data_IF_420721119369
#
_entry.id   IF_420721119369
#
_cell.length_a   1.000
_cell.length_b   1.000
_cell.length_c   1.000
_cell.angle_alpha   90.00
_cell.angle_beta   90.00
_cell.angle_gamma   90.00
#
_symmetry.space_group_name_H-M   'P 1'
#
loop_
_entity.id
_entity.type
_entity.pdbx_description
1 polymer ?
#
# COMPACT_ATOMS: atom_id res chain seq x y z
N UNK A 1 10.97 9.57 12.76
CA UNK A 1 9.86 9.77 11.72
C UNK A 1 8.83 10.49 11.83
N UNK A 2 8.33 11.18 11.61
CA UNK A 2 7.53 12.37 11.89
C UNK A 2 6.17 11.66 10.74
N UNK A 3 5.08 11.23 11.38
CA UNK A 3 4.00 11.13 10.50
C UNK A 3 3.34 12.72 10.29
N UNK A 4 2.63 12.54 8.51
CA UNK A 4 2.31 13.84 7.87
C UNK A 4 1.28 14.16 9.66
N UNK A 5 0.88 15.17 9.54
CA UNK A 5 0.05 16.23 10.26
C UNK A 5 -1.43 16.21 9.04
N UNK A 6 -2.26 15.61 9.72
CA UNK A 6 -3.85 15.64 9.17
C UNK A 6 -4.74 14.74 9.77
N UNK A 7 -4.29 13.67 10.22
CA UNK A 7 -5.48 12.74 11.37
C UNK A 7 -5.13 12.62 12.40
N UNK A 8 -5.48 13.93 13.01
CA UNK A 8 -5.62 13.84 14.37
C UNK A 8 -7.27 14.09 14.95
N UNK A 9 -7.78 13.59 15.50
CA UNK A 9 -9.36 13.56 15.59
C UNK A 9 -9.24 14.98 17.14
N UNK A 10 -10.14 15.59 17.14
CA UNK A 10 -10.40 16.45 17.37
C UNK A 10 -11.29 16.13 18.78
N UNK A 11 -10.58 15.51 19.58
CA UNK A 11 -11.40 16.58 21.29
C UNK A 11 -10.11 16.37 22.31
N UNK A 12 -9.37 17.16 23.17
CA UNK A 12 -9.32 17.24 24.81
C UNK A 12 -8.32 18.42 24.60
N UNK A 13 -9.15 19.93 24.68
CA UNK A 13 -8.55 21.02 25.41
C UNK A 13 -8.81 20.28 26.83
N UNK A 14 -7.93 20.43 27.67
CA UNK A 14 -7.66 20.90 29.08
C UNK A 14 -6.29 20.36 29.93
N UNK A 15 -5.80 21.63 29.91
CA UNK A 15 -5.01 22.28 31.34
C UNK A 15 -4.07 21.19 32.09
N UNK A 16 -2.85 20.83 32.12
CA UNK A 16 -2.17 21.39 33.29
C UNK A 16 -0.52 21.90 33.06
N UNK A 17 -0.63 23.15 34.07
CA UNK A 17 0.34 23.82 34.06
C UNK A 17 1.70 23.63 34.34
N UNK A 18 2.36 24.30 34.23
CA UNK A 18 3.72 24.99 34.14
C UNK A 18 3.92 24.73 35.55
N UNK A 19 5.53 24.34 35.86
CA UNK A 19 5.62 24.73 37.27
C UNK A 19 7.27 24.70 37.17
N UNK A 20 8.32 25.66 37.96
CA UNK A 20 10.00 25.63 37.40
C UNK A 20 10.41 24.67 38.44
N UNK A 21 12.20 24.49 37.71
CA UNK A 21 13.05 23.72 38.35
C UNK A 21 13.25 24.39 39.72
N UNK A 22 13.54 23.28 40.67
CA UNK A 22 13.94 23.51 42.19
C UNK A 22 15.44 22.97 42.03
N UNK A 23 16.85 24.28 42.62
CA UNK A 23 17.45 24.06 42.80
C UNK A 23 17.92 22.62 43.81
N UNK A 24 19.34 22.09 43.43
CA UNK A 24 19.93 21.28 44.58
C UNK A 24 21.07 22.15 45.48
N UNK A 25 20.88 21.78 46.58
CA UNK A 25 21.89 22.58 47.70
C UNK A 25 22.05 20.81 48.21
N UNK A 26 23.58 20.66 48.66
CA UNK A 26 24.12 19.67 49.32
C UNK A 26 24.22 20.25 50.49
N UNK A 27 24.18 18.87 51.61
CA UNK A 27 24.27 19.03 52.70
C UNK A 27 24.59 17.75 53.30
N UNK A 28 25.61 16.68 53.77
CA UNK A 28 25.28 15.39 54.00
C UNK A 28 25.39 14.75 55.43
N UNK A 29 25.01 13.39 55.75
CA UNK A 29 25.84 12.65 56.64
C UNK A 29 24.92 12.88 58.51
N UNK A 30 24.59 11.79 58.51
CA UNK A 30 24.76 10.79 59.64
C UNK A 30 23.68 10.79 60.57
N UNK A 31 23.00 9.35 60.56
CA UNK A 31 23.32 7.72 61.51
C UNK A 31 22.15 8.45 62.43
N UNK A 32 20.62 7.74 62.75
CA UNK A 32 21.13 6.08 63.70
C UNK A 32 19.37 5.63 63.53
N UNK A 33 19.37 4.18 64.06
CA UNK A 33 18.63 3.26 63.73
C UNK A 33 17.71 3.51 64.40
N UNK A 34 16.21 2.49 64.17
CA UNK A 34 15.36 1.85 64.87
C UNK A 34 14.73 0.80 64.27
N UNK A 35 14.78 -0.23 64.38
CA UNK A 35 14.22 -1.31 63.92
C UNK A 35 12.57 -1.53 64.71
N UNK A 36 11.56 -1.99 64.10
CA UNK A 36 10.72 -2.97 64.80
C UNK A 36 9.92 -3.40 63.53
N UNK A 37 10.24 -4.76 63.51
CA UNK A 37 9.52 -6.09 62.88
C UNK A 37 8.46 -6.52 63.38
N UNK A 38 7.06 -5.66 63.22
CA UNK A 38 6.18 -6.95 63.24
C UNK A 38 5.77 -7.65 62.04
N UNK A 39 5.46 -9.18 62.30
CA UNK A 39 5.25 -10.19 61.69
C UNK A 39 4.15 -10.26 60.74
N UNK A 40 4.41 -11.01 59.42
CA UNK A 40 3.75 -11.76 59.18
C UNK A 40 2.42 -11.99 58.73
N UNK A 41 1.96 -11.64 57.45
CA UNK A 41 0.63 -12.09 56.59
C UNK A 41 1.25 -12.65 55.41
N UNK A 42 1.27 -13.40 54.92
CA UNK A 42 1.60 -13.94 53.83
C UNK A 42 0.37 -13.61 52.66
N UNK A 43 0.95 -13.41 51.74
CA UNK A 43 0.13 -13.10 50.15
C UNK A 43 0.73 -14.04 49.23
N UNK A 44 0.27 -15.38 48.99
CA UNK A 44 0.92 -15.92 47.53
C UNK A 44 1.05 -15.02 46.17
N UNK A 45 2.19 -15.25 45.98
CA UNK A 45 2.67 -14.76 44.47
C UNK A 45 1.45 -15.57 43.97
N UNK A 46 0.34 -14.74 43.46
CA UNK A 46 -0.50 -15.12 42.41
C UNK A 46 0.43 -15.02 40.99
N UNK A 47 0.74 -16.24 40.41
CA UNK A 47 1.32 -16.65 39.49
C UNK A 47 0.63 -15.65 38.50
N UNK A 48 1.10 -14.82 37.42
CA UNK A 48 0.59 -14.01 36.46
C UNK A 48 0.29 -15.36 35.29
N UNK A 49 -0.70 -15.58 34.67
CA UNK A 49 -0.59 -16.68 33.97
C UNK A 49 0.05 -15.19 32.16
N UNK A 50 0.82 -15.77 31.65
CA UNK A 50 1.14 -15.58 30.54
C UNK A 50 0.48 -15.75 29.55
N UNK A 51 -0.46 -14.79 28.73
CA UNK A 51 -0.75 -14.61 27.99
C UNK A 51 0.04 -15.13 26.14
N UNK A 52 -0.44 -17.09 26.72
CA UNK A 52 0.12 -17.62 25.50
C UNK A 52 -1.09 -17.34 24.08
N UNK A 53 -0.45 -16.43 23.49
CA UNK A 53 -1.12 -16.19 22.42
C UNK A 53 -0.83 -17.45 21.40
N UNK A 54 -2.25 -17.95 20.39
CA UNK A 54 -1.93 -19.06 19.89
C UNK A 54 -0.77 -19.21 18.77
N UNK A 55 0.06 -19.62 19.08
CA UNK A 55 1.78 -19.59 17.62
C UNK A 55 1.30 -20.39 17.14
N UNK A 56 0.99 -20.55 15.73
CA UNK A 56 1.20 -20.83 14.86
C UNK A 56 2.42 -21.41 13.88
N UNK A 57 3.18 -21.79 14.69
CA UNK A 57 4.87 -21.84 14.02
C UNK A 57 5.36 -23.08 15.38
N UNK A 58 6.21 -23.22 14.66
CA UNK A 58 7.39 -24.40 15.33
C UNK A 58 7.66 -23.76 16.90
N UNK A 59 7.11 -24.24 18.01
CA UNK A 59 6.97 -23.76 19.39
C UNK A 59 8.73 -22.87 19.91
N UNK A 60 8.88 -21.85 19.55
CA UNK A 60 9.54 -21.65 20.62
C UNK A 60 8.71 -20.76 21.87
N UNK A 61 9.19 -21.52 22.89
CA UNK A 61 9.05 -21.33 24.30
C UNK A 61 8.56 -19.81 24.73
N UNK A 62 9.97 -19.03 24.16
CA UNK A 62 10.45 -17.64 24.14
C UNK A 62 11.01 -17.37 23.43
N UNK A 63 10.11 -16.88 22.66
CA UNK A 63 10.27 -15.47 21.74
C UNK A 63 11.62 -14.69 21.92
N UNK A 64 12.80 -15.16 21.39
CA UNK A 64 14.24 -14.55 21.82
C UNK A 64 14.05 -12.58 21.36
N UNK A 65 13.50 -12.41 21.05
CA UNK A 65 13.27 -11.36 20.48
C UNK A 65 11.70 -10.64 20.34
N UNK A 66 11.12 -10.39 21.87
CA UNK A 66 9.88 -10.33 22.07
C UNK A 66 9.23 -8.73 21.49
N UNK A 67 8.87 -8.89 20.51
CA UNK A 67 8.61 -7.79 19.52
C UNK A 67 7.34 -7.06 20.53
N UNK A 68 7.51 -5.69 20.82
CA UNK A 68 6.34 -4.82 21.28
C UNK A 68 5.22 -5.03 20.33
N UNK A 69 3.95 -5.51 20.77
CA UNK A 69 2.87 -5.45 20.34
C UNK A 69 2.64 -4.12 19.79
N UNK A 70 2.85 -3.90 18.26
CA UNK A 70 2.35 -2.68 17.84
C UNK A 70 1.03 -1.78 17.69
N UNK A 71 0.69 -0.70 17.31
CA UNK A 71 -0.66 -0.20 17.37
C UNK A 71 -0.89 -0.83 16.39
N UNK A 72 -2.52 -1.08 16.16
CA UNK A 72 -3.28 -1.49 14.87
C UNK A 72 -3.95 -0.92 14.53
N UNK A 73 -3.94 0.52 14.41
CA UNK A 73 -4.19 1.41 13.76
C UNK A 73 -3.28 1.79 12.83
N UNK A 74 -2.47 1.97 13.63
CA UNK A 74 -0.82 2.73 12.68
C UNK A 74 -0.54 1.45 11.71
N UNK A 75 -0.98 -0.08 11.85
CA UNK A 75 -0.16 -0.44 11.20
C UNK A 75 -1.20 -0.93 10.11
N UNK A 76 -2.50 -0.75 10.48
CA UNK A 76 -3.10 -0.58 9.07
C UNK A 76 -3.27 1.03 8.09
N UNK A 77 -2.79 2.15 8.84
CA UNK A 77 -2.53 3.15 8.29
C UNK A 77 -1.17 2.89 7.18
N UNK A 78 -0.33 2.24 7.59
CA UNK A 78 1.08 2.57 7.00
C UNK A 78 0.64 1.19 5.93
N UNK A 79 0.23 -0.14 6.29
CA UNK A 79 -0.30 -1.19 5.03
C UNK A 79 -1.22 -0.29 3.97
N UNK A 80 -2.45 0.30 4.70
CA UNK A 80 -2.79 1.27 3.21
C UNK A 80 -1.75 2.38 2.88
N UNK A 81 -0.94 3.12 3.29
CA UNK A 81 -0.72 4.29 2.58
C UNK A 81 0.36 4.56 2.62
N UNK A 82 1.18 3.70 3.24
CA UNK A 82 3.05 3.57 3.25
C UNK A 82 3.39 3.16 1.82
N UNK A 83 4.25 4.58 1.32
CA UNK A 83 4.84 4.13 -0.35
C UNK A 83 6.12 3.16 0.01
N UNK A 84 6.75 3.87 1.02
CA UNK A 84 8.15 3.95 1.44
C UNK A 84 9.32 4.40 0.64
N UNK A 85 8.63 5.53 -0.10
CA UNK A 85 9.65 6.31 -1.43
C UNK A 85 9.33 6.03 -2.30
N UNK A 86 8.61 4.68 -2.72
CA UNK A 86 8.60 4.39 -4.14
C UNK A 86 8.35 5.58 -5.12
N UNK A 87 7.84 6.87 -4.70
CA UNK A 87 6.77 7.19 -5.65
C UNK A 87 7.83 7.91 -6.86
N UNK A 88 8.60 7.77 -6.75
CA UNK A 88 10.29 8.66 -7.19
C UNK A 88 10.02 7.15 -8.38
N UNK A 89 9.66 6.13 -8.44
CA UNK A 89 9.88 4.69 -9.07
C UNK A 89 8.62 5.32 -10.13
N UNK A 90 7.43 5.14 -9.57
CA UNK A 90 6.06 5.93 -9.97
C UNK A 90 5.97 6.46 -11.06
N UNK A 91 6.35 7.52 -9.81
CA UNK A 91 5.52 9.21 -10.61
C UNK A 91 6.76 9.49 -11.60
N UNK A 92 8.07 9.60 -11.60
CA UNK A 92 9.39 9.57 -12.06
C UNK A 92 9.81 9.19 -13.08
N UNK A 93 9.96 7.65 -12.64
CA UNK A 93 10.75 6.68 -13.64
C UNK A 93 9.50 6.27 -14.64
N UNK A 94 8.67 5.58 -14.25
CA UNK A 94 7.93 4.77 -14.45
C UNK A 94 6.50 5.98 -15.62
N UNK A 95 6.17 6.77 -14.85
CA UNK A 95 5.45 8.05 -15.22
C UNK A 95 4.10 7.60 -15.57
N UNK A 96 3.64 6.60 -14.26
CA UNK A 96 2.36 6.72 -14.27
C UNK A 96 1.41 7.49 -14.84
N UNK A 97 1.29 8.53 -14.04
CA UNK A 97 0.19 9.28 -14.10
C UNK A 97 0.04 9.69 -15.64
N UNK A 98 1.03 9.96 -16.14
CA UNK A 98 1.33 10.34 -17.51
C UNK A 98 0.86 9.07 -18.31
N UNK A 99 1.39 8.29 -18.36
CA UNK A 99 0.46 6.84 -19.09
C UNK A 99 -0.78 6.97 -19.05
N UNK A 100 -1.51 6.98 -17.83
CA UNK A 100 -3.02 6.91 -17.43
C UNK A 100 -3.53 7.56 -18.20
N UNK A 101 -2.90 8.96 -18.45
CA UNK A 101 -3.88 10.30 -19.55
C UNK A 101 -3.48 9.57 -20.92
N UNK A 102 -2.16 9.07 -21.32
CA UNK A 102 -1.81 8.77 -22.62
C UNK A 102 -2.72 7.53 -22.98
N UNK A 103 -2.71 6.71 -22.32
CA UNK A 103 -3.55 5.48 -22.61
C UNK A 103 -5.27 5.69 -22.20
N UNK A 104 -5.32 6.53 -21.71
CA UNK A 104 -6.86 7.24 -21.22
C UNK A 104 -7.64 6.25 -20.54
N UNK A 105 -6.96 5.76 -19.57
CA UNK A 105 -7.05 4.39 -18.60
C UNK A 105 -8.53 4.77 -17.90
N UNK A 106 -9.63 4.31 -18.17
CA UNK A 106 -11.02 4.40 -17.52
C UNK A 106 -10.92 3.82 -16.32
N UNK A 107 -12.45 4.33 -15.17
CA UNK A 107 -12.78 3.41 -14.02
C UNK A 107 -12.82 1.74 -14.85
N UNK A 108 -13.51 1.81 -15.74
CA UNK A 108 -14.06 0.51 -16.86
C UNK A 108 -12.83 -0.18 -16.43
N UNK A 109 -12.08 0.33 -17.61
CA UNK A 109 -10.60 -0.21 -18.07
C UNK A 109 -9.78 -0.87 -16.40
N UNK A 110 -9.94 0.08 -15.49
CA UNK A 110 -9.45 -0.64 -14.25
C UNK A 110 -9.71 -1.23 -13.87
N UNK A 111 -11.01 -1.79 -13.82
CA UNK A 111 -11.54 -2.62 -12.66
C UNK A 111 -11.82 -3.93 -13.95
N UNK A 112 -11.59 -3.88 -15.32
CA UNK A 112 -11.40 -5.29 -16.07
C UNK A 112 -9.94 -5.82 -15.84
N UNK A 113 -9.01 -4.68 -15.32
CA UNK A 113 -7.41 -4.87 -15.36
C UNK A 113 -6.89 -5.57 -13.66
N UNK A 114 -8.16 -5.75 -12.77
CA UNK A 114 -8.59 -6.47 -11.36
C UNK A 114 -8.45 -5.38 -10.04
N UNK A 115 -8.62 -3.75 -10.35
CA UNK A 115 -8.24 -2.99 -9.32
C UNK A 115 -9.71 -3.16 -8.65
N UNK A 116 -9.12 -2.63 -7.41
CA UNK A 116 -9.58 -2.76 -6.22
C UNK A 116 -10.00 -1.37 -5.99
N UNK A 117 -11.52 -0.54 -5.92
CA UNK A 117 -11.59 0.68 -5.25
C UNK A 117 -12.99 0.31 -4.24
N UNK A 118 -12.20 1.60 -3.33
CA UNK A 118 -12.95 1.61 -1.86
C UNK A 118 -14.13 2.54 -1.77
N UNK A 119 -15.06 1.91 -2.01
CA UNK A 119 -15.93 2.81 -1.95
C UNK A 119 -15.81 4.07 -0.83
N UNK A 120 -15.66 3.93 0.38
CA UNK A 120 -15.99 4.57 1.52
C UNK A 120 -15.00 5.97 1.62
N UNK A 121 -14.02 5.88 0.36
CA UNK A 121 -12.98 7.41 0.15
C UNK A 121 -13.41 8.02 -0.62
N UNK A 122 -14.69 7.61 -1.50
CA UNK A 122 -15.77 8.25 -2.82
C UNK A 122 -16.16 9.31 -2.07
N UNK A 123 -15.99 10.75 -2.53
CA UNK A 123 -17.52 11.57 -2.14
C UNK A 123 -18.68 10.91 -2.71
N UNK A 124 -19.42 11.32 -1.61
CA UNK A 124 -20.96 10.50 -1.29
C UNK A 124 -20.97 11.39 -3.44
N UNK A 125 -21.34 12.40 -3.34
CA UNK A 125 -21.91 12.82 -4.91
C UNK A 125 -21.55 11.85 -5.81
N UNK A 126 -19.97 11.53 -6.31
CA UNK A 126 -19.28 10.72 -6.83
C UNK A 126 -19.81 9.52 -6.82
N UNK A 127 -19.72 9.04 -5.66
CA UNK A 127 -20.17 7.43 -5.33
C UNK A 127 -21.73 7.28 -5.56
N UNK A 128 -22.81 8.11 -5.74
CA UNK A 128 -23.98 8.04 -5.78
C UNK A 128 -24.03 8.03 -7.61
N UNK A 129 -23.67 8.74 -8.34
CA UNK A 129 -23.63 9.05 -9.68
C UNK A 129 -22.71 7.36 -10.62
N UNK A 130 -21.66 6.63 -9.67
CA UNK A 130 -21.19 5.74 -10.01
C UNK A 130 -21.53 4.54 -10.15
N UNK A 131 -22.69 4.55 -8.54
CA UNK A 131 -23.70 3.25 -7.98
C UNK A 131 -24.59 3.70 -9.34
N UNK A 132 -25.17 4.69 -10.27
CA UNK A 132 -26.22 4.31 -11.00
C UNK A 132 -25.56 3.94 -12.39
N UNK A 133 -24.17 4.55 -12.78
CA UNK A 133 -23.45 4.22 -13.93
C UNK A 133 -23.22 2.96 -14.06
N UNK A 134 -23.04 2.54 -13.18
CA UNK A 134 -22.96 0.68 -12.84
C UNK A 134 -23.83 -0.13 -12.94
N UNK A 135 -25.41 0.25 -12.99
CA UNK A 135 -26.52 -0.25 -13.55
C UNK A 135 -26.74 -0.59 -14.86
N UNK A 136 -25.89 0.28 -15.11
CA UNK A 136 -26.41 0.25 -16.97
C UNK A 136 -25.58 -0.83 -17.61
N UNK A 137 -25.49 -0.61 -19.21
CA UNK A 137 -24.58 -1.44 -19.72
C UNK A 137 -23.00 -0.89 -19.93
N UNK A 138 -22.79 0.46 -19.00
CA UNK A 138 -21.59 0.70 -18.93
C UNK A 138 -21.29 1.23 -20.38
N UNK A 139 -21.85 1.78 -21.20
CA UNK A 139 -21.64 1.95 -22.48
C UNK A 139 -21.04 3.49 -22.26
N UNK A 140 -20.05 4.22 -23.14
CA UNK A 140 -19.79 5.44 -23.01
C UNK A 140 -20.94 6.20 -23.16
N UNK A 141 -22.04 5.93 -23.56
CA UNK A 141 -23.33 6.97 -24.12
C UNK A 141 -24.16 6.95 -22.43
N UNK A 142 -24.00 5.91 -21.39
CA UNK A 142 -24.89 5.77 -20.71
C UNK A 142 -23.95 5.40 -19.12
N UNK A 143 -22.71 5.65 -19.06
CA UNK A 143 -21.50 5.77 -17.84
C UNK A 143 -20.59 6.16 -18.71
N UNK A 144 -20.65 7.90 -18.46
CA UNK A 144 -19.93 8.80 -19.11
C UNK A 144 -18.43 8.54 -18.07
N UNK A 145 -19.08 8.97 -16.66
CA UNK A 145 -17.98 9.11 -15.94
C UNK A 145 -16.97 7.21 -15.70
N UNK A 146 -16.77 6.18 -15.76
CA UNK A 146 -16.98 5.08 -16.10
C UNK A 146 -16.43 5.16 -16.96
N UNK A 147 -16.17 5.22 -18.27
CA UNK A 147 -15.74 5.58 -19.62
C UNK A 147 -14.63 6.77 -19.19
N UNK A 148 -14.59 7.70 -18.54
CA UNK A 148 -13.67 8.97 -18.71
C UNK A 148 -12.51 8.87 -17.76
N UNK A 149 -11.10 8.96 -18.24
CA UNK A 149 -10.02 9.20 -17.34
C UNK A 149 -9.62 10.00 -16.65
N UNK A 150 -10.49 11.28 -16.46
CA UNK A 150 -10.46 11.94 -15.68
C UNK A 150 -10.95 11.94 -14.10
N UNK A 151 -12.40 10.58 -14.43
CA UNK A 151 -12.64 10.05 -13.28
C UNK A 151 -11.32 9.17 -12.41
N UNK A 152 -10.98 8.25 -13.29
CA UNK A 152 -9.93 7.63 -12.79
C UNK A 152 -8.72 8.12 -12.51
N UNK A 153 -8.20 9.30 -12.42
CA UNK A 153 -6.96 10.15 -11.93
C UNK A 153 -8.20 10.76 -10.59
N UNK A 154 -9.44 11.47 -10.63
CA UNK A 154 -10.08 11.50 -8.91
C UNK A 154 -10.15 10.51 -8.64
N UNK A 155 -10.10 9.62 -8.68
CA UNK A 155 -10.64 7.97 -8.04
C UNK A 155 -8.80 7.72 -7.06
N UNK A 156 -7.92 8.09 -7.89
CA UNK A 156 -6.75 7.83 -7.46
C UNK A 156 -5.90 9.04 -6.54
N UNK A 157 -6.77 10.27 -6.90
CA UNK A 157 -6.11 11.44 -5.88
C UNK A 157 -7.14 11.37 -4.49
N UNK A 158 -8.27 10.57 -4.60
CA UNK A 158 -9.16 10.09 -3.70
C UNK A 158 -8.68 9.08 -2.59
N UNK A 159 -7.60 8.68 -2.90
CA UNK A 159 -6.81 7.42 -2.73
C UNK A 159 -8.01 6.26 -2.71
N UNK A 160 -8.65 6.44 -3.52
CA UNK A 160 -9.88 5.36 -3.67
C UNK A 160 -9.88 3.92 -4.35
N UNK A 161 -8.87 4.06 -5.28
CA UNK A 161 -8.23 3.09 -6.19
C UNK A 161 -7.26 2.53 -5.21
N UNK A 162 -7.10 1.10 -4.93
CA UNK A 162 -6.58 0.45 -3.80
C UNK A 162 -5.20 0.61 -3.86
N UNK A 163 -4.34 0.84 -3.48
CA UNK A 163 -2.93 0.30 -3.95
C UNK A 163 -2.44 1.53 -4.10
N UNK A 164 -2.79 2.39 -5.62
CA UNK A 164 -2.12 3.25 -6.11
C UNK A 164 -2.56 4.72 -5.06
N UNK A 165 -1.40 4.85 -4.49
CA UNK A 165 -1.59 5.91 -3.00
C UNK A 165 -1.16 7.59 -3.63
N UNK A 166 -1.64 8.45 -3.70
CA UNK A 166 -1.41 9.73 -3.52
C UNK A 166 -0.78 10.40 -2.70
N UNK A 167 -0.41 11.35 -3.09
CA UNK A 167 1.07 11.75 -1.50
C UNK A 167 0.76 13.23 -2.19
N UNK A 168 0.85 13.90 -0.83
CA UNK A 168 0.65 15.12 -0.81
C UNK A 168 2.40 15.91 -0.71
N UNK A 169 2.69 16.20 -1.63
CA UNK A 169 4.27 16.24 -1.81
C UNK A 169 5.11 17.99 -1.63
N UNK A 170 3.49 18.89 -1.57
CA UNK A 170 4.26 20.10 -1.78
C UNK A 170 3.07 20.43 -0.23
N UNK A 171 2.35 19.44 0.46
CA UNK A 171 1.92 19.89 1.69
C UNK A 171 1.18 20.93 1.76
N UNK A 172 0.05 21.22 0.89
CA UNK A 172 -0.90 22.16 0.44
C UNK A 172 -2.27 21.72 0.62
N UNK A 173 -2.42 20.24 1.09
CA UNK A 173 -3.39 19.88 1.52
C UNK A 173 -4.64 19.55 0.42
N UNK A 174 -3.85 20.06 -0.78
CA UNK A 174 -4.44 19.41 -2.43
C UNK A 174 -3.85 18.07 -2.57
N UNK A 175 -4.42 17.46 -3.43
CA UNK A 175 -3.61 16.53 -4.80
C UNK A 175 -4.24 16.24 -5.63
N UNK A 176 -2.94 16.69 -6.41
CA UNK A 176 -2.79 17.11 -7.92
C UNK A 176 -1.91 16.05 -9.02
N UNK A 177 -2.25 15.02 -8.80
CA UNK A 177 -1.36 14.30 -9.82
C UNK A 177 -1.20 14.07 -11.35
N UNK A 178 -2.54 15.13 -11.94
CA UNK A 178 -2.48 15.14 -13.39
C UNK A 178 -0.88 15.58 -13.87
N UNK A 179 -0.66 15.03 -15.35
CA UNK A 179 0.46 15.62 -15.39
C UNK A 179 0.92 17.10 -15.57
N UNK A 180 1.98 17.34 -14.81
CA UNK A 180 2.41 18.85 -14.45
C UNK A 180 2.11 19.12 -13.42
N UNK A 181 1.15 18.78 -12.58
CA UNK A 181 1.02 18.78 -10.92
C UNK A 181 2.42 18.82 -10.22
N UNK A 182 1.98 18.95 -8.95
CA UNK A 182 3.20 18.92 -8.16
C UNK A 182 3.25 17.54 -7.07
N UNK A 183 2.41 17.00 -7.29
CA UNK A 183 1.81 15.67 -6.14
C UNK A 183 2.41 14.42 -7.00
N UNK A 184 2.44 13.55 -6.07
CA UNK A 184 3.18 12.48 -6.73
C UNK A 184 2.43 10.88 -6.37
N UNK A 185 2.37 9.17 -7.31
CA UNK A 185 1.85 8.69 -6.62
C UNK A 185 3.01 7.29 -6.48
N UNK A 186 2.25 6.76 -5.48
CA UNK A 186 3.60 5.44 -5.92
C UNK A 186 2.25 4.44 -4.84
N UNK A 187 2.67 3.19 -4.63
CA UNK A 187 2.41 1.84 -4.75
C UNK A 187 2.12 1.49 -2.84
N UNK A 188 1.14 0.75 -2.75
CA UNK A 188 1.26 0.52 -1.20
C UNK A 188 0.87 -1.32 -1.19
N UNK A 189 1.21 -1.65 -0.10
CA UNK A 189 0.96 -2.82 0.09
C UNK A 189 -0.49 -3.38 -0.07
N UNK A 190 -1.37 -2.41 0.26
CA UNK A 190 -2.33 -2.94 -0.41
C UNK A 190 -3.03 -3.28 -1.79
N UNK A 191 -2.24 -3.24 -2.54
CA UNK A 191 -2.78 -3.12 -4.18
C UNK A 191 -2.74 -4.62 -4.47
N UNK A 192 -1.88 -5.50 -3.90
CA UNK A 192 -2.07 -6.89 -3.75
C UNK A 192 -2.74 -7.83 -2.79
N UNK A 193 -2.79 -7.20 -2.08
CA UNK A 193 -3.40 -7.60 0.07
C UNK A 193 -4.07 -6.68 0.48
N UNK A 194 -5.30 -6.49 -0.86
CA UNK A 194 -6.31 -5.77 -0.35
C UNK A 194 -7.44 -6.25 -1.43
N UNK A 195 -8.84 -6.71 -0.81
CA UNK A 195 -9.79 -6.87 -1.83
C UNK A 195 -10.98 -5.90 -1.30
N UNK A 196 -12.15 -5.44 -1.93
CA UNK A 196 -13.77 -5.35 -1.49
C UNK A 196 -14.68 -6.53 -0.68
N UNK A 197 -15.00 -5.81 0.05
CA UNK A 197 -16.61 -6.55 0.53
C UNK A 197 -17.71 -6.81 -1.08
N UNK A 198 -17.46 -5.93 -2.25
CA UNK A 198 -17.87 -6.36 -3.08
C UNK A 198 -19.40 -5.75 -3.47
N UNK A 199 -19.49 -4.89 -1.95
CA UNK A 199 -20.82 -4.75 -1.61
C UNK A 199 -21.74 -3.35 -3.04
N UNK A 200 -20.87 -2.43 -3.92
CA UNK A 200 -21.65 -2.03 -5.01
C UNK A 200 -21.16 -2.47 -6.03
N UNK A 201 -20.28 -3.16 -6.61
CA UNK A 201 -19.76 -4.03 -7.69
C UNK A 201 -18.94 -4.34 -7.58
N UNK A 202 -19.07 -6.15 -8.32
CA UNK A 202 -18.30 -7.18 -8.69
C UNK A 202 -18.03 -7.61 -9.91
N UNK A 203 -17.12 -7.58 -10.64
CA UNK A 203 -16.42 -8.11 -12.23
C UNK A 203 -15.85 -9.18 -11.75
N UNK A 204 -17.02 -10.79 -12.42
CA UNK A 204 -16.74 -11.65 -12.28
C UNK A 204 -14.58 -11.65 -13.14
N UNK A 205 -13.78 -12.01 -12.62
CA UNK A 205 -12.29 -12.50 -12.92
C UNK A 205 -11.72 -10.86 -13.03
N UNK A 206 -12.34 -9.84 -12.36
CA UNK A 206 -11.62 -8.38 -12.63
C UNK A 206 -11.98 -7.65 -11.17
N UNK A 207 -11.91 -6.57 -10.89
CA UNK A 207 -11.51 -5.70 -9.98
C UNK A 207 -13.48 -5.96 -9.36
N UNK A 208 -13.28 -4.96 -7.92
CA UNK A 208 -14.40 -5.02 -7.43
C UNK A 208 -14.95 -3.29 -6.28
N UNK A 209 -15.83 -3.14 -6.26
CA UNK A 209 -16.28 -1.85 -5.43
C UNK A 209 -16.35 -2.38 -3.98
N UNK A 210 -16.30 -1.62 -2.99
CA UNK A 210 -17.00 -2.10 -1.87
C UNK A 210 -16.20 -1.43 -0.65
N UNK A 211 -16.30 -1.82 0.45
CA UNK A 211 -15.19 -1.46 1.50
C UNK A 211 -13.52 -2.12 1.46
N UNK A 212 -13.08 -2.03 1.89
CA UNK A 212 -11.60 -2.81 2.14
C UNK A 212 -11.51 -3.67 2.80
N UNK A 213 -11.15 -5.14 2.42
CA UNK A 213 -11.28 -6.16 3.09
C UNK A 213 -9.45 -6.33 3.43
N UNK A 214 -8.82 -6.31 4.38
CA UNK A 214 -7.65 -6.27 4.18
C UNK A 214 -6.55 -7.58 4.59
N UNK A 215 -5.64 -8.04 4.05
CA UNK A 215 -5.58 -9.46 4.21
C UNK A 215 -5.19 -9.96 3.32
N UNK A 216 -6.34 -10.70 2.08
CA UNK A 216 -6.81 -11.31 1.07
C UNK A 216 -5.86 -11.08 0.06
N UNK A 217 -5.21 -11.80 -0.70
CA UNK A 217 -4.73 -11.74 -1.98
C UNK A 217 -5.71 -10.81 -3.30
N UNK A 218 -5.51 -9.93 -4.08
CA UNK A 218 -5.97 -9.65 -5.12
C UNK A 218 -5.43 -10.60 -6.73
N UNK A 219 -5.92 -11.96 -6.48
CA UNK A 219 -5.71 -12.55 -7.27
C UNK A 219 -6.17 -12.17 -8.61
N UNK A 220 -7.21 -11.42 -9.06
CA UNK A 220 -7.75 -10.87 -10.23
C UNK A 220 -7.19 -9.95 -10.59
N UNK A 221 -6.05 -9.58 -9.73
CA UNK A 221 -5.31 -8.27 -10.33
C UNK A 221 -4.57 -8.93 -11.86
N UNK A 222 -4.42 -7.85 -12.64
CA UNK A 222 -3.66 -7.70 -13.83
C UNK A 222 -1.90 -6.80 -14.01
N UNK A 223 -1.36 -7.43 -13.20
CA UNK A 223 -0.14 -6.79 -12.76
C UNK A 223 0.32 -6.03 -13.95
N UNK A 224 0.52 -6.77 -15.23
CA UNK A 224 1.06 -7.07 -16.44
C UNK A 224 0.69 -5.59 -17.09
N UNK A 225 -0.97 -5.41 -16.97
CA UNK A 225 -1.76 -4.79 -18.12
C UNK A 225 -1.70 -3.56 -17.38
N UNK A 226 -1.20 -3.07 -15.60
CA UNK A 226 -0.97 -2.38 -15.48
C UNK A 226 -0.13 -1.18 -15.42
N UNK A 227 1.17 -2.38 -15.65
CA UNK A 227 2.71 -1.66 -15.60
C UNK A 227 3.00 -1.37 -17.20
N UNK A 228 2.14 -2.00 -18.10
CA UNK A 228 2.29 -1.77 -19.48
C UNK A 228 1.26 -0.08 -19.54
N UNK A 229 1.16 0.35 -18.63
CA UNK A 229 -0.05 1.56 -18.43
C UNK A 229 0.67 2.44 -18.77
N UNK A 230 1.89 2.60 -17.47
CA UNK A 230 2.52 3.55 -17.65
C UNK A 230 3.56 4.26 -18.79
N UNK A 231 4.06 5.24 -18.97
CA UNK A 231 4.32 6.27 -19.81
C UNK A 231 6.03 5.60 -20.37
N UNK A 232 6.70 4.97 -19.60
CA UNK A 232 8.12 4.14 -18.83
C UNK A 232 7.86 3.19 -19.17
N UNK A 233 7.46 1.90 -19.55
CA UNK A 233 7.16 0.50 -19.00
C UNK A 233 8.54 0.08 -18.94
N UNK A 234 9.50 0.31 -19.62
CA UNK A 234 10.85 -0.01 -19.67
C UNK A 234 11.89 0.41 -18.92
N UNK A 235 11.23 1.49 -17.75
CA UNK A 235 11.55 1.29 -16.39
C UNK A 235 11.79 -0.06 -15.75
N UNK A 236 11.09 -0.73 -15.89
CA UNK A 236 10.50 -2.24 -15.56
C UNK A 236 11.71 -3.31 -16.00
N UNK A 237 12.56 -2.74 -16.72
CA UNK A 237 13.31 -3.72 -17.39
C UNK A 237 14.30 -4.71 -16.77
N UNK A 238 14.72 -4.04 -15.35
CA UNK A 238 15.28 -5.09 -14.84
C UNK A 238 14.52 -6.28 -14.07
N UNK A 239 12.93 -6.07 -13.91
CA UNK A 239 12.34 -7.24 -13.10
C UNK A 239 11.22 -7.73 -14.56
N UNK A 240 11.93 -7.83 -15.46
CA UNK A 240 11.10 -8.85 -17.14
C UNK A 240 11.84 -9.65 -17.01
N UNK A 241 11.59 -11.00 -17.81
CA UNK A 241 12.23 -11.26 -18.93
C UNK A 241 13.33 -10.97 -19.85
N UNK A 242 14.75 -10.92 -19.46
CA UNK A 242 15.70 -10.06 -19.93
C UNK A 242 16.84 -10.48 -20.43
N UNK A 243 17.45 -9.85 -21.25
CA UNK A 243 19.08 -10.51 -21.54
C UNK A 243 20.19 -9.41 -21.86
N UNK A 244 20.55 -9.16 -20.39
CA UNK A 244 21.32 -8.22 -19.91
C UNK A 244 22.56 -7.63 -20.56
N UNK A 245 22.77 -8.80 -21.66
CA UNK A 245 24.17 -8.79 -22.72
C UNK A 245 25.19 -9.44 -22.16
N UNK A 246 25.52 -10.43 -20.92
CA UNK A 246 26.30 -11.42 -20.62
C UNK A 246 26.01 -12.76 -21.39
N UNK A 247 24.88 -12.41 -22.97
CA UNK A 247 24.96 -14.14 -23.08
C UNK A 247 24.07 -14.88 -22.71
N UNK A 248 23.30 -14.68 -21.26
CA UNK A 248 22.36 -15.22 -20.92
C UNK A 248 20.92 -14.20 -20.68
N UNK A 249 19.75 -15.40 -20.54
CA UNK A 249 18.57 -14.29 -19.77
C UNK A 249 18.58 -14.88 -18.13
N UNK A 250 17.60 -13.60 -17.93
CA UNK A 250 17.04 -14.32 -16.50
C UNK A 250 15.53 -13.85 -16.69
N UNK A 251 14.32 -14.97 -16.56
CA UNK A 251 13.49 -15.68 -16.02
C UNK A 251 13.32 -17.06 -17.06
N UNK A 252 12.07 -17.13 -17.64
CA UNK A 252 11.80 -17.69 -18.54
C UNK A 252 12.20 -18.66 -19.52
N UNK A 253 13.09 -19.45 -19.72
CA UNK A 253 13.76 -19.95 -20.92
C UNK A 253 12.73 -20.62 -22.43
N UNK A 254 11.47 -20.30 -22.24
CA UNK A 254 10.69 -20.77 -23.24
C UNK A 254 10.51 -19.26 -23.81
N UNK A 255 10.64 -18.05 -23.33
CA UNK A 255 10.41 -16.40 -23.64
C UNK A 255 11.51 -15.93 -24.39
N UNK A 256 11.18 -15.47 -25.97
CA UNK A 256 12.16 -14.22 -26.13
C UNK A 256 12.59 -13.13 -25.05
N UNK A 257 13.82 -13.04 -25.02
CA UNK A 257 14.10 -11.93 -24.11
C UNK A 257 13.65 -10.61 -24.47
N UNK A 258 13.19 -9.44 -23.65
CA UNK A 258 13.40 -8.13 -23.81
C UNK A 258 14.94 -7.47 -23.67
N UNK A 259 15.22 -7.14 -24.71
CA UNK A 259 16.81 -6.43 -24.05
C UNK A 259 17.06 -5.30 -24.08
N UNK A 260 18.33 -4.32 -23.86
CA UNK A 260 18.33 -2.71 -23.80
C UNK A 260 18.05 -2.08 -24.93
N UNK A 261 17.51 -2.61 -26.09
CA UNK A 261 17.31 -2.11 -27.25
C UNK A 261 15.87 -2.14 -27.45
N UNK A 262 14.99 -2.86 -27.15
CA UNK A 262 13.85 -3.38 -26.88
C UNK A 262 12.44 -2.08 -26.81
N UNK A 263 11.91 -1.46 -27.25
CA UNK A 263 11.05 -0.49 -27.78
C UNK A 263 10.09 -0.32 -26.39
N UNK A 264 9.43 1.13 -26.02
CA UNK A 264 8.10 0.76 -25.05
C UNK A 264 7.34 -0.13 -25.61
N UNK A 265 6.85 -0.08 -27.18
CA UNK A 265 5.89 -1.32 -27.55
C UNK A 265 6.53 -2.97 -27.35
N UNK A 266 7.26 -2.83 -27.55
CA UNK A 266 7.65 -3.89 -27.07
C UNK A 266 7.77 -5.10 -25.59
N UNK A 267 7.70 -4.12 -24.76
CA UNK A 267 7.68 -3.95 -23.16
C UNK A 267 6.22 -4.14 -22.85
N UNK A 268 5.03 -3.49 -23.30
CA UNK A 268 3.66 -2.96 -23.34
C UNK A 268 3.09 -4.57 -23.57
N UNK A 269 3.82 -5.28 -24.71
CA UNK A 269 3.44 -6.54 -25.64
C UNK A 269 3.53 -7.71 -24.72
N UNK A 270 4.53 -7.19 -24.44
CA UNK A 270 5.11 -8.36 -23.42
C UNK A 270 4.37 -8.19 -21.92
N UNK A 271 4.31 -7.15 -21.39
CA UNK A 271 3.57 -6.99 -20.06
C UNK A 271 2.22 -7.60 -20.33
N UNK A 272 1.19 -7.34 -20.93
CA UNK A 272 0.19 -7.36 -21.67
C UNK A 272 -0.32 -8.99 -22.18
N UNK A 273 0.89 -9.68 -21.97
CA UNK A 273 0.81 -10.93 -22.71
C UNK A 273 0.18 -11.85 -21.62
N UNK A 274 -0.91 -12.49 -21.18
CA UNK A 274 -0.94 -13.14 -20.02
C UNK A 274 -0.84 -14.54 -20.00
N UNK A 275 -0.01 -15.10 -21.86
CA UNK A 275 1.29 -16.24 -21.37
C UNK A 275 2.22 -15.73 -21.09
N UNK A 276 2.88 -15.17 -21.03
CA UNK A 276 4.17 -14.37 -20.36
C UNK A 276 3.95 -13.81 -19.08
N UNK A 277 3.46 -13.35 -18.78
CA UNK A 277 3.08 -12.30 -17.59
C UNK A 277 1.57 -12.51 -16.93
N UNK A 278 1.32 -14.03 -16.42
CA UNK A 278 -0.21 -14.15 -16.20
C UNK A 278 -0.33 -13.42 -14.92
N UNK A 279 -2.02 -13.27 -14.54
CA UNK A 279 -2.95 -12.73 -14.01
C UNK A 279 -2.76 -13.48 -12.54
N UNK A 280 -2.37 -12.90 -11.53
CA UNK A 280 -2.61 -13.42 -9.89
C UNK A 280 -1.71 -14.09 -9.55
N UNK A 281 -0.41 -14.33 -10.18
CA UNK A 281 0.52 -15.11 -9.93
C UNK A 281 1.79 -14.41 -10.08
N UNK A 282 2.05 -13.21 -9.08
CA UNK A 282 3.44 -12.10 -9.14
C UNK A 282 3.30 -10.88 -8.77
N UNK A 283 4.22 -11.09 -7.44
CA UNK A 283 4.99 -10.07 -6.73
C UNK A 283 5.83 -9.57 -7.63
N UNK A 284 6.05 -8.82 -8.37
CA UNK A 284 7.08 -7.96 -8.86
C UNK A 284 6.58 -6.29 -9.10
N UNK A 285 5.85 -6.00 -8.11
CA UNK A 285 5.51 -4.56 -7.80
C UNK A 285 6.83 -3.98 -7.17
N UNK A 286 7.00 -2.61 -7.57
CA UNK A 286 7.95 -1.92 -6.70
C UNK A 286 7.30 -1.33 -5.50
N UNK A 287 6.72 -1.96 -4.76
CA UNK A 287 6.63 -1.31 -3.63
C UNK A 287 7.11 -0.95 -2.56
N UNK A 288 8.14 -0.57 -2.73
CA UNK A 288 9.26 0.07 -1.45
C UNK A 288 9.24 -0.80 -0.75
N UNK A 289 9.19 -1.81 0.13
CA UNK A 289 9.22 -2.16 1.19
C UNK A 289 10.49 -3.53 0.86
N UNK A 290 11.50 -3.19 -0.05
CA UNK A 290 12.74 -4.12 -0.66
C UNK A 290 11.86 -5.73 -0.62
N UNK A 291 10.33 -6.00 -0.71
CA UNK A 291 10.34 -7.29 -1.39
C UNK A 291 9.76 -7.32 -2.72
N UNK A 292 10.67 -6.33 -3.44
CA UNK A 292 11.42 -6.65 -4.10
C UNK A 292 12.31 -7.72 -3.77
N UNK A 293 12.22 -8.51 -3.27
CA UNK A 293 13.08 -9.76 -3.87
C UNK A 293 14.34 -10.06 -2.99
N UNK A 294 14.34 -9.91 -1.78
CA UNK A 294 15.22 -10.16 -0.78
C UNK A 294 16.34 -11.57 -1.39
N UNK A 295 15.45 -11.87 -2.06
CA UNK A 295 16.31 -12.88 -2.84
C UNK A 295 15.21 -12.37 -4.42
N UNK A 296 15.79 -12.35 -5.54
CA UNK A 296 15.43 -12.74 -6.95
C UNK A 296 15.24 -14.05 -6.86
N UNK A 297 13.60 -14.22 -7.34
CA UNK A 297 13.89 -16.04 -7.64
C UNK A 297 15.11 -16.51 -7.66
N UNK A 298 15.75 -17.41 -6.66
CA UNK A 298 16.60 -18.11 -6.99
C UNK A 298 16.45 -19.24 -8.12
N UNK A 299 16.32 -19.22 -8.84
CA UNK A 299 16.04 -20.23 -9.86
C UNK A 299 14.41 -20.06 -10.50
N UNK A 300 14.32 -19.26 -11.77
CA UNK A 300 13.89 -20.13 -13.37
C UNK A 300 14.76 -19.91 -13.96
#
# INVERSE_FOLDING_TARGET
MRLPPGYAAENERQLVKLCPPLKLLCAGSVVSALALITAGCGKSKKSEIADHAPSDGPGIEVNPHPHERGDVESGKQIFRFETFGNEGFWTDAARLPQGIMQAKLTPKQALEAGLQVDVEAIEPAMREALAQELKTDMSPQNAPMLNDVATTMKLIEANAVVGVVAVDSNSDGQIQIAPGGPDKVGISCTICHTITDKSVYNLPGGGSIGRRIDGPAADTLNVGKLLATAANSRAFYPNVHANLGIGKTVGRDSLIPLTANSTEEDFDAFLSDVQKYPVGTFDETQDGNGNSVLNTPLFR
#
